data_IF_485014967395
#
_entry.id   IF_485014967395
#
_cell.length_a   1.000
_cell.length_b   1.000
_cell.length_c   1.000
_cell.angle_alpha   90.00
_cell.angle_beta   90.00
_cell.angle_gamma   90.00
#
_symmetry.space_group_name_H-M   'P 1'
#
loop_
_entity.id
_entity.type
_entity.pdbx_description
1 polymer ?
#
# COMPACT_ATOMS: atom_id res chain seq x y z
N UNK A 1 -2.30 1.88 32.36
CA UNK A 1 -2.09 2.05 30.73
C UNK A 1 -1.57 0.76 30.33
N UNK A 2 -1.73 0.53 29.16
CA UNK A 2 -1.63 -0.44 28.50
C UNK A 2 -0.33 -0.86 28.08
N UNK A 3 0.42 -2.09 28.05
CA UNK A 3 1.75 -2.17 27.80
C UNK A 3 2.03 -1.59 26.48
N UNK A 4 3.27 -0.86 26.16
CA UNK A 4 3.45 -0.87 25.22
C UNK A 4 3.62 -1.77 23.97
N UNK A 5 3.23 -2.12 22.91
CA UNK A 5 3.29 -3.16 21.40
C UNK A 5 4.41 -3.44 21.48
N UNK A 6 5.08 -4.77 21.47
CA UNK A 6 6.05 -5.53 21.44
C UNK A 6 6.63 -4.87 19.99
N UNK A 7 7.81 -4.58 20.01
CA UNK A 7 8.63 -3.94 18.41
C UNK A 7 9.75 -5.27 17.87
N UNK A 8 9.20 -4.99 16.93
CA UNK A 8 10.14 -6.19 16.11
C UNK A 8 11.10 -5.41 14.77
N UNK A 9 12.36 -5.82 14.94
CA UNK A 9 12.65 -5.75 13.13
C UNK A 9 12.44 -6.35 12.01
N UNK A 10 12.01 -5.98 10.72
CA UNK A 10 11.46 -6.32 9.75
C UNK A 10 12.80 -6.64 8.88
N UNK A 11 12.38 -8.53 8.82
CA UNK A 11 13.37 -8.98 8.48
C UNK A 11 15.20 -8.29 8.27
N UNK A 12 15.64 -8.02 7.23
CA UNK A 12 16.79 -7.66 6.91
C UNK A 12 16.57 -6.32 6.87
N UNK A 13 15.84 -5.26 6.95
CA UNK A 13 15.75 -4.08 7.12
C UNK A 13 15.94 -3.50 8.09
N UNK A 14 16.46 -2.29 8.11
CA UNK A 14 16.51 -1.03 9.23
C UNK A 14 15.24 -0.84 9.89
N UNK A 15 14.43 -1.13 9.62
CA UNK A 15 12.63 -0.87 10.24
C UNK A 15 12.52 -1.61 11.45
N UNK A 16 12.05 -0.55 12.46
CA UNK A 16 11.38 -1.45 13.77
C UNK A 16 9.90 -1.14 13.03
N UNK A 17 9.17 -1.98 13.83
CA UNK A 17 7.92 -1.93 13.59
C UNK A 17 7.09 -2.65 14.91
N UNK A 18 6.28 -2.03 15.01
CA UNK A 18 5.25 -2.85 16.29
C UNK A 18 4.51 -4.46 15.53
N UNK A 19 4.52 -5.29 16.65
CA UNK A 19 4.10 -6.55 16.24
C UNK A 19 2.48 -6.66 15.21
N UNK A 20 2.18 -5.39 16.19
CA UNK A 20 0.34 -5.49 15.02
C UNK A 20 0.65 -4.52 14.42
N UNK A 21 0.19 -4.45 12.80
CA UNK A 21 -0.09 -3.44 12.27
C UNK A 21 -1.53 -2.69 12.26
N UNK A 22 -1.50 -1.84 11.56
CA UNK A 22 -2.59 -1.26 10.45
C UNK A 22 -2.72 -1.30 9.68
N UNK A 23 -3.57 -2.57 8.92
CA UNK A 23 -4.46 -2.37 7.50
C UNK A 23 -5.90 -1.81 7.33
N UNK A 24 -5.33 -0.61 6.44
CA UNK A 24 -5.96 0.75 6.01
C UNK A 24 -7.21 -0.10 4.92
N UNK A 25 -7.75 -1.10 4.23
CA UNK A 25 -8.57 -1.71 3.29
C UNK A 25 -9.93 -1.41 3.90
N UNK A 26 -10.13 -1.72 5.11
CA UNK A 26 -11.59 -1.33 5.54
C UNK A 26 -12.27 0.00 5.47
N UNK A 27 -11.30 0.92 5.54
CA UNK A 27 -11.08 2.54 5.91
C UNK A 27 -11.00 3.00 4.68
N UNK A 28 -10.76 2.21 3.24
CA UNK A 28 -11.25 2.40 1.80
C UNK A 28 -12.41 1.97 1.57
N UNK A 29 -13.81 2.26 2.43
CA UNK A 29 -15.37 1.69 2.12
C UNK A 29 -15.23 0.15 1.42
N UNK A 30 -14.23 -0.61 1.90
CA UNK A 30 -14.43 -2.18 1.58
C UNK A 30 -15.87 -2.60 2.37
N UNK A 31 -16.67 -3.21 1.41
CA UNK A 31 -18.13 -3.86 1.93
C UNK A 31 -19.02 -2.91 2.33
N UNK A 32 -18.70 -1.74 3.00
CA UNK A 32 -19.62 -0.60 3.61
C UNK A 32 -18.64 1.07 3.62
N UNK A 33 -19.36 1.84 3.27
CA UNK A 33 -19.09 2.98 3.47
C UNK A 33 -18.76 4.02 4.70
N UNK A 34 -17.67 4.18 5.44
CA UNK A 34 -17.27 5.20 6.70
C UNK A 34 -17.29 6.27 6.66
N UNK A 35 -18.25 7.03 7.32
CA UNK A 35 -17.54 8.55 7.35
C UNK A 35 -15.79 9.07 7.86
N UNK A 36 -15.88 10.15 7.25
CA UNK A 36 -14.10 10.55 7.49
C UNK A 36 -13.78 10.37 8.76
N UNK A 37 -14.48 11.00 9.86
CA UNK A 37 -14.31 11.43 11.19
C UNK A 37 -14.01 10.29 11.73
N UNK A 38 -14.93 8.78 11.67
CA UNK A 38 -14.61 7.50 12.07
C UNK A 38 -13.40 6.69 11.83
N UNK A 39 -13.51 7.00 10.25
CA UNK A 39 -11.83 6.29 9.34
C UNK A 39 -10.72 7.15 10.02
N UNK A 40 -11.10 8.35 10.56
CA UNK A 40 -9.62 9.31 10.48
C UNK A 40 -9.21 8.96 11.88
N UNK A 41 -10.16 8.99 12.92
CA UNK A 41 -10.10 8.50 14.27
C UNK A 41 -9.18 7.02 14.66
N UNK A 42 -10.00 5.90 14.08
CA UNK A 42 -9.55 5.02 13.89
C UNK A 42 -7.96 4.86 13.86
N UNK A 43 -7.62 5.59 12.57
CA UNK A 43 -6.16 5.32 12.21
C UNK A 43 -5.53 6.04 13.14
N UNK A 44 -5.99 7.35 14.29
CA UNK A 44 -5.66 8.02 15.36
C UNK A 44 -5.35 7.39 16.55
N UNK A 45 -6.86 6.28 16.87
CA UNK A 45 -6.68 5.52 17.83
C UNK A 45 -5.15 4.33 17.56
N UNK A 46 -5.73 3.88 16.79
CA UNK A 46 -4.22 2.87 16.33
C UNK A 46 -2.61 3.55 16.62
N UNK A 47 -2.84 4.46 16.20
CA UNK A 47 -1.58 5.23 16.38
C UNK A 47 -1.03 5.25 18.16
N UNK A 48 -2.31 5.71 18.76
CA UNK A 48 -2.30 6.04 20.17
C UNK A 48 -1.75 4.75 20.52
N UNK A 49 -2.58 3.79 20.66
CA UNK A 49 -2.92 2.70 21.08
C UNK A 49 -0.97 1.94 20.68
N UNK A 50 -0.10 2.39 20.67
CA UNK A 50 1.16 2.41 20.19
C UNK A 50 1.35 1.53 18.77
N UNK A 51 0.63 1.37 17.59
CA UNK A 51 0.65 0.75 16.20
C UNK A 51 1.69 2.05 15.57
N UNK A 52 2.74 1.08 14.80
CA UNK A 52 3.58 1.85 14.19
C UNK A 52 4.03 1.75 13.05
N UNK A 53 2.90 0.28 12.14
CA UNK A 53 3.59 -0.19 10.64
C UNK A 53 1.75 0.57 10.30
N UNK A 54 1.40 0.79 9.23
CA UNK A 54 0.32 1.42 8.76
C UNK A 54 -0.01 1.26 6.78
N UNK A 55 -0.31 -0.09 6.77
CA UNK A 55 -0.13 -0.48 5.59
C UNK A 55 -1.86 -0.09 4.71
N UNK A 56 -1.32 0.60 3.50
CA UNK A 56 -2.19 0.84 3.00
C UNK A 56 -2.51 0.55 1.19
N UNK A 57 -3.47 0.74 0.13
CA UNK A 57 -2.66 0.35 -1.21
C UNK A 57 -3.56 1.57 -1.69
N UNK A 58 -3.22 1.77 -3.45
CA UNK A 58 -3.77 2.96 -4.58
C UNK A 58 -5.19 2.44 -4.40
N UNK A 59 -5.31 1.16 -4.44
CA UNK A 59 -7.05 0.56 -4.58
C UNK A 59 -7.90 0.41 -3.58
N UNK A 60 -7.39 0.56 -2.39
CA UNK A 60 -7.99 0.49 -1.05
C UNK A 60 -9.15 2.07 -1.54
N UNK A 61 -10.17 1.72 -1.85
CA UNK A 61 -10.97 2.93 -1.74
C UNK A 61 -10.88 3.78 -3.44
N UNK A 62 -10.06 3.42 -3.87
CA UNK A 62 -9.38 4.29 -5.14
C UNK A 62 -9.10 5.31 -4.71
N UNK A 63 -7.91 5.30 -3.74
CA UNK A 63 -6.81 6.19 -3.31
C UNK A 63 -7.44 6.75 -1.73
N UNK A 64 -8.82 6.33 -1.34
CA UNK A 64 -9.67 7.33 -0.10
C UNK A 64 -9.02 6.82 0.96
N UNK A 65 -8.52 5.46 1.25
CA UNK A 65 -7.45 4.52 2.07
C UNK A 65 -6.48 5.91 2.55
N UNK A 66 -5.63 5.88 1.71
CA UNK A 66 -4.28 6.18 1.78
C UNK A 66 -4.81 8.56 2.06
N UNK A 67 -5.83 9.10 1.70
CA UNK A 67 -6.03 10.03 2.37
C UNK A 67 -6.14 9.97 3.49
N UNK A 68 -7.07 9.34 3.61
CA UNK A 68 -7.50 9.30 5.72
C UNK A 68 -6.50 8.95 6.23
N UNK A 69 -5.59 7.69 6.04
CA UNK A 69 -4.37 7.74 6.57
C UNK A 69 -3.88 8.92 6.72
N UNK A 70 -2.98 9.79 5.62
CA UNK A 70 -2.38 10.67 5.57
C UNK A 70 -3.13 11.79 6.45
N UNK A 71 -4.37 12.22 6.52
CA UNK A 71 -5.15 13.25 7.42
C UNK A 71 -5.03 12.75 8.56
N UNK A 72 -4.83 11.52 9.29
CA UNK A 72 -4.76 11.37 10.68
C UNK A 72 -3.04 11.39 11.00
N UNK A 73 -1.97 10.96 10.34
CA UNK A 73 -0.85 10.68 10.67
C UNK A 73 0.07 12.39 10.30
N UNK A 74 -0.01 12.68 9.33
CA UNK A 74 0.43 14.20 8.97
C UNK A 74 1.02 14.96 9.97
N UNK A 75 0.11 15.49 11.22
CA UNK A 75 0.20 15.52 12.47
C UNK A 75 1.30 15.11 13.45
N UNK A 76 1.90 13.87 13.27
CA UNK A 76 2.80 13.41 14.00
C UNK A 76 4.22 13.09 13.41
N UNK A 77 4.81 13.67 13.93
CA UNK A 77 6.51 13.19 13.30
C UNK A 77 6.92 11.98 12.30
N UNK A 78 7.40 12.23 11.26
CA UNK A 78 7.22 10.88 10.02
C UNK A 78 8.10 9.80 10.65
N UNK A 79 8.94 10.01 11.71
CA UNK A 79 9.85 8.74 12.05
C UNK A 79 8.80 8.27 13.43
N UNK A 80 7.88 8.47 13.55
CA UNK A 80 7.42 7.52 14.66
C UNK A 80 6.34 6.68 13.95
N UNK A 81 6.22 6.60 12.85
CA UNK A 81 5.75 5.39 12.05
C UNK A 81 6.38 4.52 10.50
N UNK A 82 6.08 3.77 10.73
CA UNK A 82 6.28 2.97 9.02
C UNK A 82 5.23 3.07 8.21
N UNK A 83 5.18 3.46 6.91
CA UNK A 83 4.35 3.63 5.89
C UNK A 83 4.81 2.80 5.25
N UNK A 84 3.81 1.92 5.07
CA UNK A 84 3.42 0.67 3.87
C UNK A 84 2.32 1.05 2.48
N UNK A 85 2.88 1.00 1.50
CA UNK A 85 1.99 1.10 0.28
C UNK A 85 2.12 0.30 -0.69
N UNK A 86 1.89 0.25 -1.82
CA UNK A 86 1.37 -0.54 -2.91
C UNK A 86 1.50 -0.15 -4.49
N UNK A 87 2.37 -0.75 -5.68
CA UNK A 87 2.85 -0.27 -6.80
C UNK A 87 2.06 -1.55 -7.67
N UNK A 88 1.73 -1.15 -8.96
CA UNK A 88 0.88 -2.08 -9.71
C UNK A 88 -0.35 -1.73 -10.10
N UNK A 89 -0.91 -0.45 -9.82
CA UNK A 89 -1.84 -0.12 -9.82
C UNK A 89 -1.48 1.67 -10.04
N UNK A 90 -2.11 2.15 -10.98
CA UNK A 90 -1.98 3.75 -10.38
C UNK A 90 -3.90 4.38 -10.78
N UNK A 91 -4.67 5.28 -10.40
CA UNK A 91 -5.30 6.11 -9.93
C UNK A 91 -5.13 7.12 -11.32
N UNK A 92 -5.95 6.46 -12.37
CA UNK A 92 -6.54 7.89 -13.00
C UNK A 92 -7.75 8.48 -12.90
N UNK A 93 -7.49 9.57 -12.32
CA UNK A 93 -8.85 10.79 -12.32
C UNK A 93 -9.39 11.18 -13.46
N UNK A 94 -9.06 11.81 -14.61
CA UNK A 94 -9.93 11.28 -15.96
C UNK A 94 -11.32 10.47 -16.46
N UNK A 95 -10.89 9.12 -15.91
CA UNK A 95 -11.80 8.19 -15.94
C UNK A 95 -12.35 7.95 -14.96
N UNK A 96 -13.85 6.71 -14.62
CA UNK A 96 -14.79 6.67 -13.53
C UNK A 96 -14.42 5.59 -13.40
N UNK A 97 -14.83 5.15 -12.27
CA UNK A 97 -14.26 4.05 -11.21
C UNK A 97 -14.05 2.63 -11.89
N UNK A 98 -15.22 2.35 -12.57
CA UNK A 98 -15.10 1.07 -13.08
C UNK A 98 -15.42 0.07 -12.09
N UNK A 99 -14.95 -0.98 -12.00
CA UNK A 99 -15.12 -2.24 -11.50
C UNK A 99 -14.30 -1.51 -10.10
N UNK A 100 -14.73 -1.60 -9.24
CA UNK A 100 -14.43 -1.59 -8.02
C UNK A 100 -13.81 -1.96 -6.65
N UNK A 101 -13.30 -3.33 -7.48
CA UNK A 101 -12.76 -4.44 -6.56
C UNK A 101 -13.39 -5.01 -5.15
N UNK A 102 -14.77 -4.43 -4.75
CA UNK A 102 -15.95 -4.64 -3.53
C UNK A 102 -15.16 -3.30 -2.82
N UNK A 103 -14.88 -2.34 -3.08
CA UNK A 103 -14.72 -1.22 -2.43
C UNK A 103 -16.03 -0.30 -2.93
N UNK A 104 -16.89 -0.66 -1.36
CA UNK A 104 -18.59 0.43 -2.48
C UNK A 104 -18.40 1.92 -2.39
N UNK A 105 -17.67 2.21 -1.67
CA UNK A 105 -17.49 4.05 -1.79
C UNK A 105 -16.25 4.57 -2.39
N UNK A 106 -15.65 5.10 -2.09
CA UNK A 106 -13.76 5.61 -2.94
C UNK A 106 -13.94 6.53 -3.31
N UNK A 107 -12.94 7.08 -3.83
CA UNK A 107 -13.00 7.89 -4.74
C UNK A 107 -13.39 7.48 -6.23
N UNK A 108 -13.65 8.84 -7.17
CA UNK A 108 -14.35 8.84 -8.66
C UNK A 108 -12.71 8.65 -9.48
N UNK A 109 -12.08 7.59 -8.78
CA UNK A 109 -10.81 7.11 -9.68
C UNK A 109 -10.85 5.98 -10.67
N UNK A 110 -10.63 5.77 -11.56
CA UNK A 110 -10.12 4.19 -11.99
C UNK A 110 -8.83 3.65 -11.34
N UNK A 111 -8.71 2.67 -11.50
CA UNK A 111 -7.61 1.54 -11.36
C UNK A 111 -7.14 1.19 -12.34
N UNK A 112 -5.99 1.19 -13.01
CA UNK A 112 -5.43 0.93 -13.97
C UNK A 112 -4.32 0.13 -13.35
N UNK A 113 -4.22 -1.42 -13.76
CA UNK A 113 -2.89 -2.15 -13.75
C UNK A 113 -2.29 -1.77 -14.70
N UNK A 114 -0.74 -1.52 -14.31
CA UNK A 114 0.15 -1.20 -14.55
C UNK A 114 1.41 -1.94 -13.82
N UNK A 115 1.96 -2.89 -14.53
CA UNK A 115 3.30 -3.27 -13.77
C UNK A 115 4.85 -2.94 -14.43
N UNK A 116 4.94 -1.92 -15.34
CA UNK A 116 5.79 -1.40 -16.08
C UNK A 116 6.54 -0.56 -14.81
N UNK A 117 7.92 -0.29 -15.50
CA UNK A 117 8.80 0.52 -14.48
C UNK A 117 8.31 1.93 -13.93
N UNK A 118 7.84 2.82 -15.31
CA UNK A 118 7.48 4.13 -15.23
C UNK A 118 5.41 4.04 -15.13
N UNK A 119 5.00 3.31 -14.90
CA UNK A 119 3.39 2.69 -14.31
C UNK A 119 4.17 2.66 -12.70
N UNK A 120 4.90 2.19 -12.01
CA UNK A 120 5.83 2.01 -11.24
C UNK A 120 5.94 3.30 -9.95
N UNK A 121 6.61 4.16 -11.52
CA UNK A 121 7.12 5.79 -10.35
C UNK A 121 5.85 5.75 -10.02
N UNK A 122 4.81 6.29 -11.36
CA UNK A 122 3.68 6.90 -10.95
C UNK A 122 2.58 6.45 -10.07
N UNK A 123 2.48 5.33 -9.50
CA UNK A 123 1.83 4.46 -8.51
C UNK A 123 2.92 5.52 -6.81
N UNK A 124 3.88 5.42 -7.14
CA UNK A 124 4.70 6.09 -6.35
C UNK A 124 4.50 7.59 -5.53
N UNK A 125 4.64 8.49 -6.72
CA UNK A 125 4.36 9.56 -6.69
C UNK A 125 3.05 9.82 -6.29
N UNK A 126 1.75 9.24 -7.05
CA UNK A 126 0.75 9.57 -6.55
C UNK A 126 0.49 9.18 -5.40
N UNK A 127 0.68 7.72 -4.39
CA UNK A 127 0.41 7.77 -3.32
C UNK A 127 1.45 8.67 -2.57
N UNK A 128 2.29 9.65 -2.91
CA UNK A 128 3.11 10.52 -1.88
C UNK A 128 1.95 11.70 -2.24
N UNK A 129 1.43 12.12 -2.98
CA UNK A 129 0.26 13.21 -3.14
C UNK A 129 -0.29 12.71 -2.31
N UNK A 130 -1.21 12.18 -2.58
CA UNK A 130 -2.32 11.39 -1.36
C UNK A 130 -2.67 11.54 -0.03
N UNK A 131 -1.33 10.61 0.12
CA UNK A 131 -0.97 10.48 1.68
C UNK A 131 -0.66 11.99 2.19
N UNK A 132 0.31 12.88 1.62
CA UNK A 132 0.85 14.09 1.84
C UNK A 132 2.12 14.19 2.38
N UNK A 133 2.58 12.96 1.95
CA UNK A 133 3.95 12.39 3.14
C UNK A 133 5.32 12.54 2.19
N UNK A 134 6.65 13.31 2.79
CA UNK A 134 7.52 13.13 2.35
C UNK A 134 8.11 11.82 2.17
N UNK A 135 7.61 10.80 2.36
CA UNK A 135 8.75 9.46 2.06
C UNK A 135 7.54 8.07 2.54
N UNK A 136 7.21 7.29 1.49
CA UNK A 136 7.02 5.84 1.86
C UNK A 136 8.23 5.07 2.55
N UNK A 137 7.89 4.20 2.94
CA UNK A 137 9.01 3.10 3.67
C UNK A 137 9.17 2.12 3.39
N UNK A 138 8.31 1.66 2.40
CA UNK A 138 7.67 0.02 2.52
C UNK A 138 7.23 0.21 0.66
N UNK A 139 7.25 -0.11 -0.03
CA UNK A 139 6.62 -0.61 -1.61
C UNK A 139 6.43 -1.98 -2.02
N UNK A 140 5.31 -2.27 -1.68
CA UNK A 140 4.55 -3.90 -2.32
C UNK A 140 4.18 -4.13 -3.33
N UNK A 141 4.74 -4.91 -4.20
CA UNK A 141 4.12 -5.08 -5.77
C UNK A 141 2.95 -5.83 -5.43
N UNK A 142 1.95 -5.47 -6.37
CA UNK A 142 0.34 -5.87 -5.27
C UNK A 142 -0.03 -6.87 -6.52
N UNK A 143 -1.17 -7.48 -5.93
CA UNK A 143 -1.93 -8.60 -6.84
C UNK A 143 -1.35 -9.48 -7.61
N UNK A 144 -0.13 -10.00 -7.45
CA UNK A 144 0.26 -10.47 -9.20
C UNK A 144 0.11 -11.77 -8.81
N UNK A 145 -0.87 -12.19 -8.51
CA UNK A 145 -1.83 -13.46 -8.18
C UNK A 145 -2.77 -14.27 -9.30
N UNK A 146 -3.42 -15.04 -8.60
CA UNK A 146 -4.04 -16.20 -10.04
C UNK A 146 -5.49 -15.48 -9.57
N UNK A 147 -5.24 -15.55 -8.40
CA UNK A 147 -7.18 -14.56 -7.87
C UNK A 147 -7.22 -13.33 -8.30
N UNK A 148 -6.70 -12.59 -9.05
CA UNK A 148 -6.50 -10.92 -9.45
C UNK A 148 -6.76 -11.20 -10.56
N UNK A 149 -5.44 -12.47 -11.72
CA UNK A 149 -5.38 -12.24 -13.05
C UNK A 149 -5.85 -13.37 -13.73
N UNK A 150 -6.23 -14.34 -12.93
CA UNK A 150 -6.49 -15.68 -13.66
C UNK A 150 -5.45 -16.33 -14.05
N UNK A 151 -5.21 -18.00 -14.15
CA UNK A 151 -4.31 -18.47 -15.00
C UNK A 151 -3.56 -18.50 -15.87
N UNK A 152 -4.37 -17.82 -16.68
CA UNK A 152 -3.57 -17.82 -18.36
C UNK A 152 -2.65 -16.42 -18.20
N UNK A 153 -3.57 -15.34 -17.34
CA UNK A 153 -2.43 -14.64 -17.69
C UNK A 153 -1.09 -13.95 -16.67
N UNK A 154 -0.99 -14.98 -15.30
CA UNK A 154 -0.04 -14.86 -14.23
C UNK A 154 1.35 -14.93 -15.03
N UNK A 155 1.74 -15.54 -15.53
CA UNK A 155 3.09 -15.99 -16.16
C UNK A 155 3.07 -14.34 -16.61
N UNK A 156 2.63 -13.95 -18.04
CA UNK A 156 2.43 -12.64 -18.27
C UNK A 156 2.78 -11.66 -17.60
N UNK A 157 1.92 -11.40 -16.28
CA UNK A 157 2.22 -10.72 -15.18
C UNK A 157 3.22 -10.64 -14.02
N UNK A 158 3.26 -11.75 -13.91
CA UNK A 158 4.48 -11.90 -13.16
C UNK A 158 6.01 -11.36 -13.90
N UNK A 159 6.14 -11.83 -15.02
CA UNK A 159 7.15 -11.11 -16.06
C UNK A 159 6.98 -9.46 -16.58
N UNK A 160 5.65 -8.92 -16.58
CA UNK A 160 5.80 -7.78 -16.58
C UNK A 160 6.36 -6.98 -15.07
N UNK A 161 6.23 -7.81 -13.77
CA UNK A 161 6.04 -7.45 -12.39
C UNK A 161 7.92 -7.34 -12.17
N UNK A 162 8.36 -8.73 -12.71
CA UNK A 162 9.91 -8.20 -12.17
C UNK A 162 10.72 -7.60 -13.53
N UNK A 163 10.19 -7.69 -14.79
CA UNK A 163 10.68 -6.33 -15.71
C UNK A 163 10.61 -5.07 -15.38
N UNK A 164 9.36 -4.87 -14.78
CA UNK A 164 9.47 -3.51 -14.56
C UNK A 164 9.25 -3.28 -13.43
N UNK A 165 7.91 -3.20 -12.34
CA UNK A 165 7.77 -3.01 -11.23
C UNK A 165 9.10 -2.98 -10.29
N UNK A 166 9.30 -4.30 -10.07
CA UNK A 166 10.73 -4.66 -9.41
C UNK A 166 11.92 -4.06 -9.47
N UNK A 167 12.47 -3.75 -10.87
CA UNK A 167 13.30 -2.88 -11.17
C UNK A 167 13.13 -1.37 -10.85
N UNK A 168 11.97 -0.79 -10.79
CA UNK A 168 11.65 0.45 -10.30
C UNK A 168 11.76 0.25 -8.72
N UNK A 169 11.39 -0.75 -8.28
CA UNK A 169 12.05 -0.64 -6.76
C UNK A 169 12.86 -1.25 -6.04
N UNK A 170 13.55 -1.70 -6.95
CA UNK A 170 14.93 -2.33 -6.52
C UNK A 170 16.06 -0.42 -7.08
N UNK A 171 15.44 0.07 -7.91
CA UNK A 171 16.22 1.62 -8.11
C UNK A 171 16.25 2.58 -6.77
N UNK A 172 14.34 2.48 -6.52
CA UNK A 172 14.17 3.20 -5.40
C UNK A 172 15.09 3.18 -4.21
N UNK A 173 14.80 2.18 -3.70
CA UNK A 173 15.69 1.50 -2.61
C UNK A 173 17.71 1.67 -2.60
N UNK A 174 17.73 1.34 -3.62
CA UNK A 174 19.26 1.73 -4.01
C UNK A 174 19.79 3.56 -3.65
N UNK A 175 18.58 4.06 -4.26
CA UNK A 175 18.27 6.22 -3.70
C UNK A 175 18.41 5.99 -2.34
N UNK A 176 17.89 4.97 -1.80
CA UNK A 176 17.42 5.41 -0.50
C UNK A 176 16.13 6.02 -0.04
N UNK A 177 15.02 6.42 -1.15
CA UNK A 177 13.60 6.95 -1.40
C UNK A 177 13.14 5.89 -0.74
N UNK A 178 13.32 4.92 -0.17
CA UNK A 178 12.29 4.06 0.10
C UNK A 178 13.52 2.80 1.29
N UNK A 179 13.11 2.52 1.72
CA UNK A 179 13.70 1.15 2.63
C UNK A 179 13.41 -0.08 2.26
N UNK A 180 12.48 -0.64 1.99
CA UNK A 180 12.00 -2.37 1.70
C UNK A 180 11.22 -2.23 0.72
N UNK A 181 11.03 -3.47 -0.12
CA UNK A 181 10.35 -3.68 -1.38
C UNK A 181 9.79 -5.39 -0.90
N UNK A 182 8.44 -5.48 -1.26
CA UNK A 182 8.23 -7.01 -1.34
C UNK A 182 6.50 -7.08 -2.40
N UNK A 183 5.68 -7.89 -1.59
CA UNK A 183 4.66 -8.40 -2.58
C UNK A 183 3.54 -8.36 -1.41
N UNK A 184 2.35 -7.72 -1.94
CA UNK A 184 0.79 -7.71 -1.10
C UNK A 184 -0.04 -9.14 -2.46
N UNK A 185 0.10 -10.05 -1.80
CA UNK A 185 -0.64 -10.98 -3.19
C UNK A 185 -1.71 -11.87 -2.09
N UNK A 186 -2.52 -12.91 -2.90
CA UNK A 186 -3.25 -13.48 -2.02
C UNK A 186 -3.12 -14.98 -1.98
N UNK A 187 -2.20 -15.42 -2.76
CA UNK A 187 -1.53 -16.63 -2.87
C UNK A 187 -0.22 -17.20 -2.15
N UNK A 188 0.00 -17.79 -1.46
CA UNK A 188 1.39 -17.91 -0.73
C UNK A 188 2.53 -18.38 -1.54
N UNK A 189 1.89 -19.31 -3.05
CA UNK A 189 2.87 -19.90 -3.59
C UNK A 189 3.97 -18.81 -4.68
N UNK A 190 2.73 -17.26 -5.04
CA UNK A 190 3.12 -16.38 -5.44
C UNK A 190 4.20 -15.94 -4.34
N UNK A 191 4.00 -15.76 -3.35
CA UNK A 191 5.43 -15.11 -2.28
C UNK A 191 6.38 -15.84 -2.06
N UNK A 192 6.02 -17.48 -2.59
CA UNK A 192 7.76 -17.84 -2.61
C UNK A 192 8.27 -18.05 -3.93
N UNK A 193 7.45 -17.71 -5.17
CA UNK A 193 7.99 -17.19 -6.30
C UNK A 193 8.75 -15.97 -6.46
N UNK A 194 8.42 -15.04 -5.52
CA UNK A 194 8.71 -13.74 -5.85
C UNK A 194 10.14 -14.06 -4.67
N UNK A 195 10.36 -14.87 -4.03
CA UNK A 195 11.53 -15.20 -2.81
C UNK A 195 12.56 -15.70 -3.41
N UNK A 196 12.20 -16.42 -4.74
CA UNK A 196 13.52 -16.78 -5.19
C UNK A 196 14.03 -15.70 -6.32
#
# INVERSE_FOLDING_TARGET
>A
PASPLPVRRLGRSNLNVSAIGFGAAPIGDLYGCLDDATAIAAVSCAFDAGMTLFDMAPLYGHGLAEHRCGTALRRHPRDAFVVSTKVGRWMDPTRGPGDRSGYVGGLPHAAVVDYSYDGTLRAFEQSLLRTGFGRIDILLIHDVDIWTHGADAIERRFSEAMNGAYRALERLRGEKAIAAIGVGVNEAEMCERFAQ
#
